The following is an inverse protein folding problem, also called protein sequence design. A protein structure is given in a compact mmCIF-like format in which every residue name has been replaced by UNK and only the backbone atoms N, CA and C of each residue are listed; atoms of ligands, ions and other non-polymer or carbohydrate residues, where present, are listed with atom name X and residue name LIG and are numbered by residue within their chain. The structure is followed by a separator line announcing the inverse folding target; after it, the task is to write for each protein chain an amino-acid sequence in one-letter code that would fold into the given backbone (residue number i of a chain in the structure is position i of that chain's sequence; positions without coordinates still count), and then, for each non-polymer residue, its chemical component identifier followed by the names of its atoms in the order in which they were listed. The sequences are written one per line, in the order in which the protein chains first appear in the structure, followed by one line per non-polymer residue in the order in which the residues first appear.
data_IF_043399351906
#
_entry.id   IF_043399351906
#
_cell.length_a   1.000
_cell.length_b   1.000
_cell.length_c   1.000
_cell.angle_alpha   90.00
_cell.angle_beta   90.00
_cell.angle_gamma   90.00
#
_symmetry.space_group_name_H-M   'P 1'
#
loop_
_entity.id
_entity.type
_entity.pdbx_description
1 polymer ?
#
# COMPACT_ATOMS: atom_id res chain seq x y z
N UNK A 1 10.31 -32.51 -5.86
CA UNK A 1 8.88 -31.85 -6.10
C UNK A 1 9.15 -31.04 -4.49
N UNK A 2 9.52 -29.83 -4.94
CA UNK A 2 9.67 -28.79 -3.71
C UNK A 2 8.26 -28.21 -3.36
N UNK A 3 7.59 -28.93 -1.96
CA UNK A 3 6.71 -28.40 -1.63
C UNK A 3 5.99 -27.41 -1.63
N UNK A 4 5.05 -27.56 -2.44
CA UNK A 4 3.81 -26.34 -3.07
C UNK A 4 3.36 -25.55 -1.81
N UNK A 5 3.64 -25.83 -0.31
CA UNK A 5 3.04 -25.13 0.61
C UNK A 5 3.94 -23.57 1.10
N UNK A 6 5.47 -23.94 0.83
CA UNK A 6 6.67 -23.16 1.32
C UNK A 6 6.37 -21.78 0.31
N UNK A 7 6.15 -22.34 -1.13
CA UNK A 7 5.65 -21.03 -1.69
C UNK A 7 4.75 -19.77 -2.04
N UNK A 8 3.85 -21.27 -1.35
CA UNK A 8 2.46 -20.10 -0.80
C UNK A 8 2.74 -19.20 -0.17
N UNK A 9 3.30 -19.48 0.95
CA UNK A 9 3.35 -18.52 2.42
C UNK A 9 4.24 -17.64 2.08
N UNK A 10 5.38 -17.79 1.24
CA UNK A 10 6.58 -16.68 1.01
C UNK A 10 5.72 -15.66 -0.04
N UNK A 11 5.13 -16.35 -1.17
CA UNK A 11 4.33 -14.90 -2.12
C UNK A 11 3.28 -14.13 -1.15
N UNK A 12 2.57 -15.54 0.00
CA UNK A 12 1.56 -13.93 0.70
C UNK A 12 2.47 -13.25 1.69
N UNK A 13 3.56 -13.54 1.93
CA UNK A 13 4.65 -12.73 2.74
C UNK A 13 5.11 -11.78 1.74
N UNK A 14 5.17 -11.82 0.94
CA UNK A 14 5.74 -10.64 -0.33
C UNK A 14 4.38 -9.90 -0.22
N UNK A 15 2.95 -10.43 -0.76
CA UNK A 15 2.42 -9.33 -0.52
C UNK A 15 1.72 -8.43 0.14
N UNK A 16 1.79 -9.54 1.62
CA UNK A 16 0.94 -8.30 2.82
C UNK A 16 2.48 -7.67 2.74
N UNK A 17 3.50 -7.68 2.77
CA UNK A 17 4.39 -6.30 2.23
C UNK A 17 4.56 -5.32 1.79
N UNK A 18 4.05 -5.70 0.68
CA UNK A 18 3.40 -4.38 -0.21
C UNK A 18 2.02 -4.07 0.27
N UNK A 19 0.87 -4.54 0.72
CA UNK A 19 -0.05 -4.05 1.36
C UNK A 19 0.22 -2.85 2.46
N UNK A 20 1.07 -3.44 3.76
CA UNK A 20 1.22 -2.24 4.42
C UNK A 20 2.06 -1.16 4.13
N UNK A 21 3.03 -0.79 2.55
CA UNK A 21 3.37 0.27 2.17
C UNK A 21 2.24 0.78 1.45
N UNK A 22 1.86 0.27 0.81
CA UNK A 22 0.73 0.81 -0.20
C UNK A 22 -0.20 1.40 0.80
N UNK A 23 -0.98 0.57 1.81
CA UNK A 23 -2.19 1.23 2.68
C UNK A 23 -1.75 2.52 3.32
N UNK A 24 -0.46 2.47 3.91
CA UNK A 24 -0.15 3.79 4.77
C UNK A 24 0.09 4.57 3.65
N UNK A 25 0.47 4.82 2.32
CA UNK A 25 0.81 5.84 1.78
C UNK A 25 -0.83 6.31 1.13
N UNK A 26 -1.65 5.73 0.92
CA UNK A 26 -2.70 6.06 0.60
C UNK A 26 -3.75 6.96 1.47
N UNK A 27 -3.47 6.40 2.89
CA UNK A 27 -4.13 6.68 3.95
C UNK A 27 -3.45 7.75 4.36
N UNK A 28 -2.26 8.09 3.96
CA UNK A 28 -1.76 9.39 4.46
C UNK A 28 -2.32 10.66 3.98
N UNK A 29 -2.78 10.57 2.38
CA UNK A 29 -2.84 11.42 1.50
C UNK A 29 -4.31 11.53 0.82
N UNK A 30 -5.10 10.55 1.19
CA UNK A 30 -6.50 10.28 0.20
C UNK A 30 -7.60 10.33 0.95
N UNK A 31 -8.67 9.77 0.31
CA UNK A 31 -9.93 9.43 0.87
C UNK A 31 -10.33 8.60 1.38
N UNK A 32 -11.05 7.96 2.00
CA UNK A 32 -11.19 6.78 2.38
C UNK A 32 -11.50 5.66 1.33
N UNK A 33 -12.00 6.15 0.48
CA UNK A 33 -13.41 4.69 -0.81
C UNK A 33 -12.19 4.31 -1.51
N UNK A 34 -10.47 5.18 -1.85
CA UNK A 34 -9.89 4.02 -2.33
C UNK A 34 -9.36 3.53 -2.04
N UNK A 35 -8.83 3.63 -0.32
CA UNK A 35 -8.22 2.90 0.21
C UNK A 35 -9.09 1.34 0.46
N UNK A 36 -9.82 1.47 1.14
CA UNK A 36 -11.41 0.37 0.61
C UNK A 36 -10.88 -0.46 -0.29
N UNK A 37 -11.36 0.23 -1.81
CA UNK A 37 -11.05 -0.60 -2.99
C UNK A 37 -9.95 -1.32 -3.00
N UNK A 38 -8.67 -0.43 -2.73
CA UNK A 38 -7.47 -1.50 -2.53
C UNK A 38 -7.22 -2.22 -2.04
N UNK A 39 -7.86 -1.97 -0.16
CA UNK A 39 -7.48 -3.03 0.61
C UNK A 39 -8.77 -4.38 0.18
N UNK A 40 -9.73 -4.37 0.05
CA UNK A 40 -10.85 -5.02 -0.89
C UNK A 40 -9.64 -5.99 -1.55
N UNK A 41 -8.84 -5.18 -3.00
CA UNK A 41 -8.34 -6.20 -3.96
C UNK A 41 -7.11 -6.81 -3.07
N UNK A 42 -6.83 -6.62 -2.00
CA UNK A 42 -4.90 -7.13 -1.40
C UNK A 42 -5.63 -8.49 -0.26
N UNK A 43 -7.26 -8.36 -0.08
CA UNK A 43 -7.83 -8.85 0.94
C UNK A 43 -8.24 -10.40 0.08
N UNK A 44 -8.98 -10.20 -0.97
CA UNK A 44 -8.94 -10.80 -2.23
C UNK A 44 -8.18 -11.90 -2.52
N UNK A 45 -6.83 -11.29 -2.82
CA UNK A 45 -5.55 -12.12 -3.56
C UNK A 45 -4.82 -12.99 -1.98
N UNK A 46 -5.18 -12.58 -1.07
CA UNK A 46 -4.66 -13.29 0.23
C UNK A 46 -5.02 -14.17 0.76
N UNK A 47 -6.95 -14.55 0.12
CA UNK A 47 -7.93 -14.62 0.65
C UNK A 47 -7.68 -14.87 2.42
N UNK A 48 -8.64 -13.84 2.24
CA UNK A 48 -8.35 -13.28 3.74
C UNK A 48 -9.54 -12.44 3.74
N UNK A 49 -10.20 -11.88 4.81
CA UNK A 49 -11.46 -10.70 5.44
C UNK A 49 -10.61 -9.82 5.21
N UNK A 50 -11.47 -8.65 4.86
CA UNK A 50 -11.00 -7.05 5.00
C UNK A 50 -10.26 -6.58 6.42
N UNK A 51 -11.28 -6.94 7.47
CA UNK A 51 -10.91 -6.76 8.65
C UNK A 51 -9.68 -7.42 9.37
N UNK A 52 -9.47 -8.96 8.84
CA UNK A 52 -8.43 -9.86 9.14
C UNK A 52 -7.38 -9.40 8.98
N UNK A 53 -6.78 -8.64 7.81
CA UNK A 53 -5.90 -7.83 7.05
C UNK A 53 -5.87 -6.52 7.46
N UNK A 54 -6.71 -5.83 7.64
CA UNK A 54 -6.27 -4.87 8.24
C UNK A 54 -5.48 -5.06 9.59
N UNK A 55 -5.70 -5.87 10.64
CA UNK A 55 -5.26 -6.80 11.26
C UNK A 55 -3.76 -6.80 11.19
N UNK A 56 -3.07 -7.04 10.26
CA UNK A 56 -2.16 -7.34 9.92
C UNK A 56 -1.28 -6.18 9.90
N UNK A 57 -1.67 -4.79 9.89
CA UNK A 57 -1.04 -3.66 10.33
C UNK A 57 -0.59 -3.02 11.53
N UNK A 58 -1.41 -4.06 12.16
CA UNK A 58 -1.31 -3.24 13.75
C UNK A 58 -0.56 -4.71 15.01
N UNK A 59 0.66 -4.18 15.13
CA UNK A 59 0.55 -5.40 16.33
C UNK A 59 -0.22 -5.77 16.98
N UNK A 60 0.33 -7.44 17.31
CA UNK A 60 -0.37 -8.19 18.37
C UNK A 60 -0.33 -7.25 19.83
N UNK A 61 -1.14 -6.62 20.67
CA UNK A 61 -1.54 -5.73 21.82
C UNK A 61 -0.67 -7.14 22.71
N UNK A 62 -1.16 -8.53 22.84
CA UNK A 62 -0.83 -9.23 23.72
C UNK A 62 0.19 -9.95 23.79
N UNK A 63 1.12 -9.32 23.49
CA UNK A 63 2.85 -10.22 23.24
C UNK A 63 3.73 -10.01 24.67
N UNK A 64 3.56 -11.07 25.45
CA UNK A 64 4.28 -11.53 26.61
C UNK A 64 6.03 -11.90 26.60
N UNK A 65 6.41 -11.71 25.26
CA UNK A 65 8.02 -11.95 25.27
C UNK A 65 8.25 -10.53 24.99
N UNK A 66 9.01 -10.36 25.56
CA UNK A 66 10.19 -8.70 26.14
C UNK A 66 10.71 -8.30 24.42
N UNK A 67 11.07 -9.69 23.77
CA UNK A 67 12.16 -9.55 22.66
C UNK A 67 11.02 -9.21 21.69
N UNK A 68 10.21 -9.41 21.32
CA UNK A 68 9.10 -9.59 20.10
C UNK A 68 8.48 -7.88 20.92
N UNK A 69 8.42 -7.78 21.64
CA UNK A 69 7.46 -6.78 22.17
C UNK A 69 8.36 -5.46 21.84
N UNK A 70 9.62 -5.82 21.48
CA UNK A 70 10.76 -4.31 21.30
C UNK A 70 10.74 -4.27 19.88
N UNK A 71 10.75 -5.43 19.21
CA UNK A 71 10.43 -5.53 17.60
C UNK A 71 9.23 -4.75 17.23
N UNK A 72 8.21 -5.01 17.63
CA UNK A 72 6.74 -4.47 17.56
C UNK A 72 7.26 -3.24 17.88
N UNK A 73 7.53 -2.80 18.99
CA UNK A 73 7.37 -1.07 18.84
C UNK A 73 8.40 -0.19 18.62
N UNK A 74 9.46 -0.63 18.10
CA UNK A 74 10.12 -0.75 16.74
C UNK A 74 9.35 -0.78 15.82
N UNK A 75 8.94 -1.41 14.97
CA UNK A 75 8.08 -1.24 13.98
C UNK A 75 7.14 -0.38 14.08
N UNK A 76 6.02 -0.20 14.68
CA UNK A 76 5.36 0.65 14.80
C UNK A 76 5.85 2.40 14.92
N UNK A 77 6.96 2.73 16.03
CA UNK A 77 7.85 4.14 15.71
C UNK A 77 8.10 4.04 14.31
N UNK A 78 9.02 3.17 13.70
CA UNK A 78 8.86 2.86 11.93
C UNK A 78 8.03 3.14 11.18
N UNK A 79 6.87 3.01 11.89
CA UNK A 79 5.59 3.11 10.67
C UNK A 79 4.99 4.78 11.05
N UNK A 80 4.98 4.89 12.12
CA UNK A 80 4.26 6.42 12.30
C UNK A 80 5.91 7.47 12.30
N UNK A 81 6.45 6.94 11.92
CA UNK A 81 8.20 8.01 11.15
C UNK A 81 7.52 7.81 10.14
N UNK A 82 7.01 6.99 9.06
CA UNK A 82 6.58 7.06 7.47
C UNK A 82 5.37 7.42 6.95
N UNK A 83 4.45 6.91 8.04
CA UNK A 83 3.22 7.80 7.81
C UNK A 83 3.51 9.46 8.04
N UNK A 84 4.06 9.57 9.20
CA UNK A 84 4.68 11.30 9.21
C UNK A 84 5.24 11.96 7.76
N UNK A 85 6.21 10.93 7.44
CA UNK A 85 6.39 11.44 6.06
C UNK A 85 6.09 11.04 4.62
N UNK A 86 5.33 10.34 4.99
CA UNK A 86 4.36 10.65 3.45
C UNK A 86 3.21 11.53 3.64
N UNK A 87 2.98 12.06 4.24
CA UNK A 87 2.30 13.21 4.86
C UNK A 87 2.90 14.58 3.97
N UNK A 88 3.91 14.46 4.20
CA UNK A 88 5.06 15.94 3.36
C UNK A 88 5.40 15.55 1.90
N UNK A 89 4.81 14.17 1.75
CA UNK A 89 5.04 14.39 -0.45
C UNK A 89 3.32 14.25 -0.37
N UNK A 90 4.12 14.72 -1.77
CA UNK A 90 2.66 15.23 -2.59
C UNK A 90 1.77 13.90 -3.05
N UNK A 91 0.54 14.33 -2.66
CA UNK A 91 -0.50 12.95 -2.79
C UNK A 91 -0.30 12.12 -4.23
N UNK A 92 0.00 13.16 -5.24
CA UNK A 92 0.54 12.22 -6.40
C UNK A 92 1.25 11.29 -6.31
N UNK A 93 3.07 12.12 -5.84
CA UNK A 93 3.67 11.18 -5.43
C UNK A 93 3.70 9.71 -4.76
N UNK A 94 2.73 9.85 -3.85
CA UNK A 94 2.62 8.78 -2.90
C UNK A 94 1.85 7.77 -3.69
N UNK A 95 1.08 7.78 -4.48
CA UNK A 95 -0.18 7.50 -5.15
C UNK A 95 0.43 6.41 -6.11
N UNK A 96 1.37 7.56 -7.30
CA UNK A 96 2.66 6.62 -8.23
C UNK A 96 3.15 5.29 -7.43
N UNK A 97 4.03 6.08 -6.19
CA UNK A 97 4.80 4.29 -5.52
C UNK A 97 4.03 3.33 -5.12
N UNK A 98 2.53 3.74 -4.75
CA UNK A 98 1.44 3.21 -4.43
C UNK A 98 1.04 1.89 -5.24
N UNK A 99 1.34 2.66 -6.81
CA UNK A 99 0.91 2.12 -8.16
C UNK A 99 2.10 0.55 -8.59
N UNK A 100 3.45 1.59 -8.14
CA UNK A 100 4.74 0.73 -8.57
C UNK A 100 4.82 -0.17 -7.78
N UNK A 101 4.56 -0.24 -6.55
CA UNK A 101 4.27 -1.28 -5.28
C UNK A 101 2.97 -2.85 -5.81
N UNK A 102 1.78 -1.67 -5.92
CA UNK A 102 1.09 -2.65 -6.87
C UNK A 102 1.28 -3.78 -7.95
N UNK A 103 1.96 -3.02 -8.87
CA UNK A 103 3.05 -3.62 -10.01
C UNK A 103 3.71 -4.94 -10.01
N UNK A 104 4.04 -4.49 -8.83
CA UNK A 104 5.35 -5.80 -8.08
C UNK A 104 4.90 -7.06 -8.01
N UNK A 105 3.61 -6.68 -7.00
CA UNK A 105 1.80 -7.48 -6.65
C UNK A 105 1.88 -8.21 -7.77
N UNK A 106 1.66 -7.90 -9.28
CA UNK A 106 1.04 -8.31 -10.37
C UNK A 106 1.98 -9.26 -10.68
N UNK A 107 3.76 -8.92 -10.79
CA UNK A 107 4.82 -9.50 -11.57
C UNK A 107 4.62 -11.11 -10.15
N UNK A 108 4.36 -10.61 -9.10
CA UNK A 108 4.86 -11.77 -8.09
C UNK A 108 3.76 -12.91 -8.46
N UNK A 109 2.48 -12.25 -8.61
CA UNK A 109 1.28 -12.91 -9.09
C UNK A 109 1.25 -14.11 -10.86
N UNK A 110 1.98 -13.35 -11.46
CA UNK A 110 2.29 -13.97 -12.87
C UNK A 110 3.54 -14.89 -12.91
N UNK A 111 4.28 -14.69 -11.73
CA UNK A 111 5.57 -15.59 -11.96
C UNK A 111 5.39 -16.98 -10.59
N UNK A 112 3.84 -16.69 -10.33
CA UNK A 112 3.44 -18.31 -9.62
C UNK A 112 2.01 -18.68 -10.32
N UNK A 113 1.53 -18.41 -11.57
CA UNK A 113 0.70 -18.91 -12.45
C UNK A 113 -0.87 -18.28 -12.02
N UNK A 114 -1.16 -17.02 -10.99
CA UNK A 114 -1.99 -16.56 -11.27
C UNK A 114 -2.38 -15.79 -12.23
N UNK A 115 -2.52 -15.53 -13.41
CA UNK A 115 -2.25 -15.56 -14.85
C UNK A 115 -3.66 -14.17 -14.74
N UNK A 116 -4.81 -14.85 -14.33
CA UNK A 116 -6.35 -14.04 -14.15
C UNK A 116 -6.12 -13.28 -13.29
N UNK A 117 -5.86 -13.20 -11.92
CA UNK A 117 -5.37 -12.28 -11.00
C UNK A 117 -4.40 -11.11 -10.96
N UNK A 118 -3.46 -11.50 -12.00
CA UNK A 118 -2.22 -11.14 -12.25
C UNK A 118 -2.42 -9.49 -13.02
N UNK A 119 -3.53 -10.03 -14.09
CA UNK A 119 -4.25 -9.08 -14.66
C UNK A 119 -5.29 -7.89 -14.30
N UNK A 120 -5.99 -8.82 -13.45
CA UNK A 120 -6.74 -7.38 -12.77
C UNK A 120 -5.68 -6.81 -11.98
N UNK A 121 -5.26 -6.96 -10.73
CA UNK A 121 -3.96 -6.07 -10.62
C UNK A 121 -3.12 -5.42 -11.67
N UNK A 122 -3.06 -5.30 -13.12
CA UNK A 122 -2.56 -4.36 -14.04
C UNK A 122 -3.57 -3.02 -14.46
N UNK A 123 -4.83 -4.14 -14.11
CA UNK A 123 -5.86 -2.71 -14.09
C UNK A 123 -5.94 -2.14 -13.11
N UNK A 124 -6.03 -2.41 -11.89
CA UNK A 124 -5.46 -1.59 -10.56
C UNK A 124 -4.73 -1.06 -10.49
N UNK A 125 -3.41 -0.88 -11.34
CA UNK A 125 -2.42 -0.20 -11.26
C UNK A 125 -2.96 1.16 -12.63
N UNK A 126 -3.04 0.69 -13.80
CA UNK A 126 -3.37 1.82 -14.92
C UNK A 126 -4.76 2.88 -13.62
N UNK A 127 -5.26 2.28 -13.21
CA UNK A 127 -6.70 2.76 -12.54
C UNK A 127 -5.90 3.84 -11.02
N UNK A 128 -4.70 3.50 -10.69
CA UNK A 128 -4.01 4.12 -9.86
C UNK A 128 -3.45 5.27 -10.31
N UNK A 129 -2.41 4.56 -11.47
CA UNK A 129 -1.71 6.07 -12.34
C UNK A 129 -2.45 7.12 -12.81
N UNK A 130 -3.87 6.74 -13.68
CA UNK A 130 -4.64 7.73 -14.13
C UNK A 130 -4.77 8.80 -12.95
N UNK A 131 -5.56 8.13 -11.37
CA UNK A 131 -5.74 8.59 -10.56
C UNK A 131 -4.39 9.40 -9.83
N UNK A 132 -3.15 9.37 -9.83
CA UNK A 132 -2.18 10.32 -9.46
C UNK A 132 -2.12 10.85 -10.12
N UNK A 133 -2.30 10.87 -11.44
CA UNK A 133 -2.33 11.82 -12.44
C UNK A 133 -3.11 12.96 -12.22
N UNK A 134 -4.83 12.23 -12.27
CA UNK A 134 -5.36 13.59 -11.78
C UNK A 134 -5.05 14.25 -10.55
N UNK A 135 -4.44 14.17 -9.62
CA UNK A 135 -3.82 14.78 -8.51
C UNK A 135 -3.08 15.83 -8.84
N UNK A 136 -1.91 15.29 -9.76
CA UNK A 136 -0.70 15.98 -9.83
C UNK A 136 -0.98 17.34 -10.70
N UNK A 137 -2.36 17.34 -11.44
CA UNK A 137 -2.92 18.29 -12.16
C UNK A 137 -3.54 19.18 -11.54
N UNK A 138 -4.25 18.95 -10.19
CA UNK A 138 -4.60 19.54 -9.02
C UNK A 138 -3.95 20.51 -8.46
N UNK A 139 -3.00 19.43 -7.82
CA UNK A 139 -1.62 19.75 -7.29
C UNK A 139 -1.08 21.29 -8.23
N UNK A 140 -0.28 20.89 -9.30
CA UNK A 140 -0.34 22.16 -10.21
C UNK A 140 -0.82 23.16 -10.54
N UNK A 141 -2.22 23.39 -10.16
CA UNK A 141 -3.42 24.10 -10.12
C UNK A 141 -3.49 25.01 -8.96
N UNK A 142 -3.63 24.17 -7.65
CA UNK A 142 -2.73 24.73 -6.53
C UNK A 142 -1.62 25.77 -6.59
N UNK A 143 -0.48 25.09 -6.49
CA UNK A 143 0.69 26.20 -7.01
C UNK A 143 1.15 27.43 -7.68
N UNK A 144 0.17 27.29 -8.94
CA UNK A 144 -0.31 28.55 -9.72
C UNK A 144 -1.31 29.43 -8.71
N UNK A 145 -2.30 28.98 -8.34
CA UNK A 145 -2.97 30.06 -7.30
C UNK A 145 -1.88 30.45 -6.04
N UNK A 146 -1.48 29.81 -5.98
CA UNK A 146 -0.36 30.40 -4.47
C UNK A 146 0.76 31.53 -5.14
N UNK A 147 1.42 30.62 -6.18
CA UNK A 147 2.31 31.87 -6.68
C UNK A 147 1.31 33.48 -7.13
N UNK A 148 0.51 33.18 -7.99
CA UNK A 148 -0.17 34.42 -8.01
C UNK A 148 -0.85 35.53 -6.88
N UNK A 149 -1.04 34.70 -5.78
CA UNK A 149 -1.31 35.60 -4.60
C UNK A 149 -0.59 36.06 -3.36
N UNK A 150 0.53 35.13 -3.64
CA UNK A 150 1.92 35.44 -2.74
C UNK A 150 3.28 35.55 -3.50
N UNK A 151 3.22 35.80 -4.76
CA UNK A 151 4.61 36.24 -5.34
C UNK A 151 4.89 37.80 -5.73
N UNK A 152 5.37 38.04 -4.62
CA UNK A 152 6.00 39.63 -4.90
C UNK A 152 7.42 39.31 -4.05
#
# INVERSE_FOLDING_TARGET
MASSSTRSTFVETIIRAHFKWVYWRIHANDTPRNLNLITERFADVLDMDFWDLIDTLDPPGNVLDPEKRRLIKQDVERWEKRKQHYRSLDRSANVWEAASRCSDVGAVLFSCGRDREARAWCELVDEMQRWAGTLLHEEKKWEKVDEMRYGD
#
